data_IF_543116872220
#
_entry.id   IF_543116872220
#
_cell.length_a   1.000
_cell.length_b   1.000
_cell.length_c   1.000
_cell.angle_alpha   90.00
_cell.angle_beta   90.00
_cell.angle_gamma   90.00
#
_symmetry.space_group_name_H-M   'P 1'
#
loop_
_entity.id
_entity.type
_entity.pdbx_description
1 polymer ?
#
# COMPACT_ATOMS: atom_id res chain seq x y z
N UNK A 1 26.05 8.38 28.77
CA UNK A 1 25.14 6.99 28.92
C UNK A 1 25.48 6.10 28.04
N UNK A 2 25.91 5.21 28.63
CA UNK A 2 26.67 4.03 27.80
C UNK A 2 25.73 3.29 27.21
N UNK A 3 25.30 2.78 26.00
CA UNK A 3 24.86 1.82 25.09
C UNK A 3 25.56 0.06 25.54
N UNK A 4 24.78 -0.34 26.30
CA UNK A 4 25.12 -1.58 26.65
C UNK A 4 24.91 -2.50 25.21
N UNK A 5 25.79 -2.81 24.09
CA UNK A 5 26.26 -3.81 23.44
C UNK A 5 25.83 -5.47 24.17
N UNK A 6 24.96 -5.66 23.89
CA UNK A 6 24.38 -7.08 24.36
C UNK A 6 24.73 -7.77 23.49
N UNK A 7 26.26 -8.17 23.89
CA UNK A 7 27.45 -9.21 23.15
C UNK A 7 26.15 -10.60 23.47
N UNK A 8 25.70 -11.46 22.23
CA UNK A 8 24.80 -12.64 22.37
C UNK A 8 25.86 -13.72 22.33
N UNK A 9 26.76 -14.35 23.03
CA UNK A 9 27.46 -15.52 22.56
C UNK A 9 26.41 -16.78 22.38
N UNK A 10 26.94 -17.51 20.76
CA UNK A 10 26.05 -18.32 20.41
C UNK A 10 27.20 -19.53 20.52
N UNK A 11 26.89 -20.65 21.12
CA UNK A 11 27.91 -21.78 21.39
C UNK A 11 27.49 -22.55 19.66
N UNK A 12 28.75 -22.89 19.27
CA UNK A 12 28.72 -23.14 17.79
C UNK A 12 28.32 -24.53 17.82
N UNK A 13 28.05 -25.59 18.39
CA UNK A 13 27.05 -26.55 18.39
C UNK A 13 25.87 -26.22 18.09
N UNK A 14 25.00 -25.08 18.26
CA UNK A 14 23.81 -24.38 18.45
C UNK A 14 23.78 -23.73 16.57
N UNK A 15 24.67 -23.67 16.36
CA UNK A 15 24.80 -23.49 14.24
C UNK A 15 24.55 -24.18 13.53
N UNK A 16 23.63 -24.29 12.94
CA UNK A 16 23.19 -25.28 12.00
C UNK A 16 24.44 -25.27 10.74
N UNK A 17 25.53 -24.32 10.55
CA UNK A 17 25.84 -24.16 9.51
C UNK A 17 25.96 -23.65 8.25
N UNK A 18 24.66 -23.42 7.78
CA UNK A 18 24.03 -23.25 7.00
C UNK A 18 23.93 -21.41 6.83
N UNK A 19 23.90 -20.87 7.71
CA UNK A 19 23.88 -19.25 7.61
C UNK A 19 24.49 -18.57 9.09
N UNK A 20 25.32 -17.71 8.73
CA UNK A 20 25.77 -17.25 10.12
C UNK A 20 25.67 -15.52 10.32
N UNK A 21 24.17 -14.66 9.92
CA UNK A 21 23.87 -13.39 9.98
C UNK A 21 23.16 -13.33 11.54
N UNK A 22 23.50 -12.51 12.11
CA UNK A 22 23.28 -12.12 13.10
C UNK A 22 21.95 -12.03 13.74
N UNK A 23 21.34 -11.34 12.61
CA UNK A 23 19.40 -11.21 12.35
C UNK A 23 19.03 -12.58 12.37
N UNK A 24 19.60 -13.65 11.64
CA UNK A 24 19.06 -14.94 11.82
C UNK A 24 19.61 -15.66 13.00
N UNK A 25 20.59 -15.69 13.25
CA UNK A 25 20.33 -16.28 15.02
C UNK A 25 19.84 -16.04 15.85
N UNK A 26 19.64 -14.58 15.90
CA UNK A 26 18.87 -13.99 17.13
C UNK A 26 17.47 -14.33 16.97
N UNK A 27 16.54 -14.49 16.22
CA UNK A 27 15.61 -14.45 15.38
C UNK A 27 15.18 -15.64 15.35
N UNK A 28 15.88 -16.69 15.18
CA UNK A 28 15.60 -18.15 15.19
C UNK A 28 16.10 -18.41 17.11
N UNK A 29 16.65 -17.92 17.73
CA UNK A 29 16.63 -17.91 19.26
C UNK A 29 15.39 -17.51 19.84
N UNK A 30 15.33 -16.32 18.99
CA UNK A 30 13.78 -15.77 20.03
C UNK A 30 12.62 -17.18 19.70
N UNK A 31 12.53 -17.48 18.29
CA UNK A 31 11.42 -18.32 17.78
C UNK A 31 11.73 -19.45 18.76
N UNK A 32 12.81 -20.00 18.78
CA UNK A 32 12.80 -21.34 19.64
C UNK A 32 12.36 -21.16 21.52
N UNK A 33 12.34 -20.26 21.90
CA UNK A 33 12.46 -19.89 22.59
C UNK A 33 10.71 -19.38 23.39
N UNK A 34 9.94 -18.86 22.08
CA UNK A 34 8.41 -18.63 21.63
C UNK A 34 7.64 -20.21 21.70
N UNK A 35 8.16 -21.10 21.19
CA UNK A 35 7.97 -22.18 20.52
C UNK A 35 8.51 -23.97 21.82
N UNK A 36 9.30 -22.92 22.35
CA UNK A 36 9.77 -24.20 23.38
C UNK A 36 8.60 -25.46 23.85
N UNK A 37 7.42 -24.89 24.15
CA UNK A 37 6.40 -25.54 24.79
C UNK A 37 5.52 -26.14 24.01
N UNK A 38 5.65 -26.03 22.13
CA UNK A 38 4.55 -26.58 21.39
C UNK A 38 5.39 -27.94 20.54
N UNK A 39 4.09 -28.48 20.36
CA UNK A 39 4.81 -29.66 19.09
C UNK A 39 4.67 -29.18 18.06
N UNK A 40 6.01 -29.12 16.99
CA UNK A 40 6.40 -28.47 16.12
C UNK A 40 5.89 -29.74 14.64
N UNK A 41 5.27 -29.07 13.34
CA UNK A 41 5.48 -30.15 12.36
C UNK A 41 5.65 -29.10 11.38
N UNK A 42 6.83 -29.66 10.11
CA UNK A 42 6.87 -29.22 9.17
C UNK A 42 6.09 -28.64 8.10
N UNK A 43 5.64 -27.19 7.31
CA UNK A 43 4.65 -27.18 6.64
C UNK A 43 4.75 -28.06 5.53
N UNK A 44 5.48 -28.74 5.47
CA UNK A 44 5.71 -29.34 3.89
C UNK A 44 4.93 -30.82 4.34
N UNK A 45 4.62 -31.26 5.61
CA UNK A 45 4.29 -32.56 6.16
C UNK A 45 2.58 -32.35 5.77
N UNK A 46 2.23 -31.22 6.08
CA UNK A 46 0.71 -30.61 5.81
C UNK A 46 0.57 -30.28 4.66
N UNK A 47 1.21 -30.18 3.37
CA UNK A 47 0.65 -29.27 2.40
C UNK A 47 0.38 -30.95 1.23
N UNK A 48 -0.44 -30.64 0.32
CA UNK A 48 -0.66 -31.31 -0.91
C UNK A 48 0.85 -30.63 -2.03
N UNK A 49 1.03 -29.63 -2.27
CA UNK A 49 2.04 -28.81 -2.87
C UNK A 49 2.33 -27.59 -2.61
N UNK A 50 3.75 -27.29 -2.41
CA UNK A 50 4.16 -25.99 -2.47
C UNK A 50 5.31 -25.57 -3.80
N UNK A 51 4.63 -24.84 -4.47
CA UNK A 51 5.44 -24.82 -6.03
C UNK A 51 5.58 -23.26 -6.05
N UNK A 52 6.47 -22.75 -7.05
CA UNK A 52 7.27 -20.93 -7.18
C UNK A 52 6.12 -21.17 -8.73
N UNK A 53 5.41 -20.14 -9.55
CA UNK A 53 4.77 -20.02 -10.58
C UNK A 53 5.97 -20.25 -11.68
N UNK A 54 5.40 -19.23 -12.58
CA UNK A 54 6.30 -19.73 -13.93
C UNK A 54 7.15 -18.01 -13.95
N UNK A 55 8.43 -18.13 -14.94
CA UNK A 55 8.95 -17.69 -15.13
C UNK A 55 8.54 -16.65 -17.06
N UNK A 56 7.99 -15.83 -17.04
CA UNK A 56 6.86 -15.35 -18.24
C UNK A 56 7.79 -14.60 -19.12
N UNK A 57 8.46 -14.50 -20.60
CA UNK A 57 8.85 -14.16 -21.14
C UNK A 57 7.84 -12.66 -21.80
N UNK A 58 8.48 -11.45 -22.23
CA UNK A 58 7.61 -10.38 -22.72
C UNK A 58 7.06 -10.79 -23.68
N UNK A 59 7.11 -11.71 -24.82
CA UNK A 59 6.14 -11.91 -25.89
C UNK A 59 4.96 -12.84 -25.07
N UNK A 60 5.14 -13.65 -24.15
CA UNK A 60 3.35 -14.46 -23.93
C UNK A 60 2.64 -13.01 -22.95
N UNK A 61 2.75 -12.34 -22.83
CA UNK A 61 2.07 -11.22 -22.33
C UNK A 61 0.81 -10.78 -23.62
N UNK A 62 -0.45 -10.70 -23.06
CA UNK A 62 -1.07 -10.43 -23.85
C UNK A 62 -2.60 -9.20 -23.30
N UNK A 63 -3.09 -8.75 -23.92
CA UNK A 63 -4.20 -7.85 -23.57
C UNK A 63 -5.28 -8.53 -23.81
N UNK A 64 -5.59 -9.27 -24.78
CA UNK A 64 -6.62 -10.28 -24.99
C UNK A 64 -7.01 -11.42 -24.53
N UNK A 65 -7.94 -12.22 -24.24
CA UNK A 65 -8.15 -13.90 -24.00
C UNK A 65 -6.64 -14.77 -22.99
N UNK A 66 -6.57 -14.02 -21.75
CA UNK A 66 -5.36 -14.88 -21.57
C UNK A 66 -5.69 -15.01 -20.31
N UNK A 67 -5.54 -15.87 -19.36
CA UNK A 67 -5.10 -15.68 -18.12
C UNK A 67 -4.41 -15.19 -17.02
N UNK A 68 -5.11 -13.82 -15.98
CA UNK A 68 -4.68 -13.09 -15.05
C UNK A 68 -3.62 -13.79 -14.37
N UNK A 69 -2.51 -13.04 -14.55
CA UNK A 69 -0.77 -13.33 -13.72
C UNK A 69 -0.32 -12.42 -12.66
N UNK A 70 -0.24 -12.83 -11.31
CA UNK A 70 0.46 -12.06 -9.85
C UNK A 70 1.67 -12.62 -10.03
N UNK A 71 2.54 -11.14 -10.06
CA UNK A 71 3.87 -11.21 -9.62
C UNK A 71 3.30 -10.67 -8.68
N UNK A 72 5.33 -10.67 -7.57
CA UNK A 72 5.03 -10.16 -6.18
C UNK A 72 4.88 -8.39 -6.38
N UNK A 73 4.85 -7.60 -7.27
CA UNK A 73 4.44 -6.41 -7.76
C UNK A 73 3.48 -5.93 -7.48
N UNK A 74 2.49 -7.00 -7.81
CA UNK A 74 1.08 -7.01 -8.17
C UNK A 74 0.50 -7.13 -6.56
N UNK A 75 1.05 -7.97 -5.22
CA UNK A 75 0.68 -7.90 -4.28
C UNK A 75 1.12 -6.40 -3.56
N UNK A 76 -0.12 -5.58 -2.82
CA UNK A 76 0.03 -4.39 -2.32
C UNK A 76 -0.55 -4.27 -1.30
N UNK A 77 0.42 -4.33 0.03
CA UNK A 77 0.12 -4.29 1.60
C UNK A 77 -1.20 -5.33 1.33
N UNK A 78 -0.65 -6.87 0.97
CA UNK A 78 -1.22 -8.05 0.55
C UNK A 78 -2.99 -7.81 0.51
N UNK A 79 -3.06 -6.63 -0.68
CA UNK A 79 -4.07 -6.78 -1.51
C UNK A 79 -4.06 -7.01 -3.25
N UNK A 80 -4.59 -7.74 -4.01
CA UNK A 80 -4.63 -7.86 -5.40
C UNK A 80 -5.45 -7.33 -6.05
N UNK A 81 -5.47 -6.65 -7.02
CA UNK A 81 -6.51 -5.83 -7.68
C UNK A 81 -6.46 -6.86 -8.76
N UNK A 82 -7.18 -7.18 -9.25
CA UNK A 82 -7.64 -8.34 -10.54
C UNK A 82 -7.59 -7.53 -11.77
N UNK A 83 -7.93 -6.51 -11.63
CA UNK A 83 -8.76 -5.47 -13.22
C UNK A 83 -7.50 -4.47 -13.38
N UNK A 84 -6.09 -4.70 -12.52
CA UNK A 84 -5.03 -4.44 -12.92
C UNK A 84 -3.96 -5.25 -13.07
N UNK A 85 -4.31 -6.52 -13.23
CA UNK A 85 -3.29 -7.60 -13.47
C UNK A 85 -3.05 -7.87 -14.96
N UNK A 86 -1.98 -8.01 -15.18
CA UNK A 86 -1.67 -8.84 -16.77
C UNK A 86 -2.15 -9.44 -17.08
N UNK A 87 -2.44 -10.09 -18.15
CA UNK A 87 -2.50 -11.27 -18.95
C UNK A 87 -1.30 -12.11 -19.62
N UNK A 88 -1.38 -13.11 -19.32
CA UNK A 88 -0.83 -14.45 -20.49
C UNK A 88 -1.26 -15.03 -21.17
N UNK A 89 -0.60 -15.11 -22.10
CA UNK A 89 -1.54 -16.48 -23.34
C UNK A 89 -1.31 -17.94 -22.60
N UNK A 90 -2.33 -18.69 -23.20
CA UNK A 90 -2.20 -20.04 -22.50
C UNK A 90 -1.18 -20.96 -22.89
N UNK A 91 -0.79 -21.02 -23.71
CA UNK A 91 0.55 -21.65 -24.02
C UNK A 91 1.49 -21.54 -23.24
N UNK A 92 1.54 -20.62 -22.89
CA UNK A 92 2.85 -19.74 -21.38
C UNK A 92 2.47 -20.96 -19.99
N UNK A 93 1.47 -21.39 -19.64
CA UNK A 93 0.27 -21.62 -18.76
C UNK A 93 0.97 -22.76 -18.43
N UNK A 94 1.17 -23.57 -17.10
CA UNK A 94 1.12 -24.99 -16.71
C UNK A 94 -0.06 -25.33 -15.70
N UNK A 95 -0.54 -26.54 -15.42
CA UNK A 95 -1.79 -26.87 -14.85
C UNK A 95 -1.13 -26.54 -13.25
N UNK A 96 -0.43 -27.04 -13.30
CA UNK A 96 0.43 -26.22 -11.44
C UNK A 96 0.55 -24.92 -11.09
N UNK A 97 0.51 -24.17 -12.28
CA UNK A 97 0.65 -22.16 -12.00
C UNK A 97 -0.44 -21.67 -11.31
N UNK A 98 -1.54 -22.48 -12.17
CA UNK A 98 -3.03 -21.75 -11.37
C UNK A 98 -3.03 -21.86 -9.47
N UNK A 99 -3.69 -21.16 -9.28
CA UNK A 99 -4.25 -20.58 -8.09
C UNK A 99 -6.07 -21.01 -7.67
N UNK A 100 -6.24 -22.00 -7.08
CA UNK A 100 -7.11 -22.06 -6.74
C UNK A 100 -7.96 -21.59 -5.26
N UNK A 101 -9.54 -21.33 -4.68
CA UNK A 101 -10.04 -20.86 -3.63
C UNK A 101 -9.13 -22.20 -2.47
N UNK A 102 -9.16 -21.47 -1.21
CA UNK A 102 -8.17 -21.91 0.17
C UNK A 102 -6.50 -22.25 -0.09
N UNK A 103 -6.24 -21.57 -1.55
CA UNK A 103 -4.45 -21.66 -1.77
C UNK A 103 -3.78 -20.57 -0.65
N UNK A 104 -2.72 -20.63 -0.34
CA UNK A 104 -2.16 -19.42 0.12
C UNK A 104 -0.59 -19.00 -0.79
N UNK A 105 -0.88 -17.67 -1.06
CA UNK A 105 0.05 -17.72 -1.28
C UNK A 105 1.46 -16.51 -0.42
N UNK A 106 2.74 -16.63 -0.79
CA UNK A 106 3.61 -15.58 -0.42
C UNK A 106 4.65 -15.14 -1.46
N UNK A 107 5.03 -14.31 -1.21
CA UNK A 107 5.70 -13.06 -2.01
C UNK A 107 7.44 -13.78 -1.88
N UNK A 108 7.91 -14.32 -2.36
CA UNK A 108 9.36 -15.07 -2.60
C UNK A 108 10.44 -13.55 -3.14
N UNK A 109 10.00 -13.22 -3.58
CA UNK A 109 10.78 -11.54 -3.57
C UNK A 109 10.23 -10.07 -3.32
N UNK A 110 11.35 -9.42 -3.98
CA UNK A 110 10.89 -7.87 -3.47
C UNK A 110 10.38 -7.60 -2.34
N UNK A 111 9.22 -7.41 -2.21
CA UNK A 111 8.43 -7.74 -0.64
C UNK A 111 8.13 -8.82 -0.14
N UNK A 112 9.13 -9.61 0.16
CA UNK A 112 9.27 -10.59 0.55
C UNK A 112 8.50 -11.08 1.88
N UNK A 113 7.72 -12.53 1.82
CA UNK A 113 7.08 -12.61 3.06
C UNK A 113 5.31 -12.02 3.07
N UNK A 114 4.83 -11.62 2.15
CA UNK A 114 3.84 -11.03 2.28
C UNK A 114 2.67 -12.02 1.90
N UNK A 115 1.51 -12.57 2.77
CA UNK A 115 1.11 -13.66 2.63
C UNK A 115 -0.29 -13.16 2.31
N UNK A 116 -1.25 -14.23 1.57
CA UNK A 116 -2.49 -13.81 0.67
C UNK A 116 -2.71 -14.99 0.74
N UNK A 117 -4.68 -14.82 1.23
CA UNK A 117 -5.41 -16.13 0.90
C UNK A 117 -6.15 -16.10 -0.58
N UNK A 118 -5.98 -17.54 -0.72
CA UNK A 118 -6.61 -17.20 -2.09
C UNK A 118 -8.20 -17.15 -1.91
N UNK A 119 -9.33 -16.54 -2.28
CA UNK A 119 -10.44 -16.27 -2.64
C UNK A 119 -10.99 -16.60 -3.93
N UNK A 120 -12.33 -16.69 -3.95
CA UNK A 120 -13.39 -17.33 -5.62
C UNK A 120 -12.53 -16.10 -6.39
N UNK A 121 -12.47 -14.67 -5.59
CA UNK A 121 -12.08 -13.90 -6.89
C UNK A 121 -10.98 -13.77 -7.69
N UNK A 122 -9.94 -14.85 -6.92
CA UNK A 122 -8.57 -14.93 -7.74
C UNK A 122 -8.44 -16.19 -8.14
N UNK A 123 -9.36 -17.05 -8.00
CA UNK A 123 -9.46 -18.75 -8.32
C UNK A 123 -9.23 -18.57 -10.44
N UNK A 124 -8.38 -19.50 -10.61
CA UNK A 124 -8.18 -19.33 -11.92
C UNK A 124 -6.89 -18.21 -12.73
N UNK A 125 -6.50 -17.55 -11.40
CA UNK A 125 -5.63 -16.99 -11.68
C UNK A 125 -4.11 -17.79 -11.68
N UNK A 126 -2.88 -17.14 -12.53
CA UNK A 126 -1.80 -17.48 -12.59
C UNK A 126 -0.63 -16.79 -11.85
N UNK A 127 0.09 -17.81 -11.07
CA UNK A 127 1.55 -16.80 -10.77
C UNK A 127 2.97 -17.11 -11.15
N UNK A 128 3.47 -15.86 -11.19
CA UNK A 128 5.10 -15.53 -11.23
C UNK A 128 6.01 -16.59 -10.35
N UNK A 129 7.12 -17.18 -10.85
CA UNK A 129 8.38 -17.29 -9.99
C UNK A 129 9.01 -16.45 -9.02
N UNK A 130 7.31 -15.50 -8.80
CA UNK A 130 8.47 -14.48 -7.81
C UNK A 130 7.14 -14.54 -6.32
N UNK A 131 6.53 -15.39 -6.94
CA UNK A 131 5.43 -15.76 -5.61
C UNK A 131 5.34 -17.42 -5.67
N UNK A 132 5.65 -18.14 -4.35
CA UNK A 132 5.07 -19.35 -3.75
C UNK A 132 3.62 -19.32 -3.67
N UNK A 133 3.11 -20.64 -4.30
CA UNK A 133 1.81 -21.41 -3.87
C UNK A 133 1.71 -22.12 -2.84
N UNK A 134 0.95 -22.36 -1.70
CA UNK A 134 1.02 -23.92 -0.74
C UNK A 134 0.04 -23.75 -0.94
N UNK A 135 -0.46 -25.17 -0.84
CA UNK A 135 -1.73 -26.00 -1.38
C UNK A 135 -2.03 -26.74 -0.47
N UNK A 136 -2.82 -26.87 1.07
CA UNK A 136 -2.98 -27.73 2.10
C UNK A 136 -3.62 -29.12 1.74
N UNK A 137 -3.58 -30.13 2.23
CA UNK A 137 -4.23 -31.44 2.10
C UNK A 137 -5.53 -31.35 2.71
N UNK A 138 -5.52 -30.38 3.26
CA UNK A 138 -7.34 -30.04 4.35
C UNK A 138 -7.68 -28.43 3.61
N UNK A 139 -8.01 -28.30 3.23
CA UNK A 139 -8.77 -27.44 2.56
C UNK A 139 -9.12 -26.15 3.50
N UNK A 140 -9.69 -26.81 4.81
CA UNK A 140 -10.50 -26.07 5.62
C UNK A 140 -9.42 -25.71 6.89
N UNK A 141 -8.24 -25.97 6.96
CA UNK A 141 -7.44 -25.45 7.50
C UNK A 141 -6.54 -24.03 6.95
N UNK A 142 -6.88 -23.82 5.64
CA UNK A 142 -6.22 -22.85 4.83
C UNK A 142 -6.06 -21.79 5.63
N UNK A 143 -7.10 -20.92 5.27
CA UNK A 143 -7.74 -19.39 6.23
C UNK A 143 -7.01 -19.44 7.79
N UNK A 144 -6.74 -20.91 8.50
CA UNK A 144 -6.18 -20.55 9.86
C UNK A 144 -5.05 -20.80 9.76
N UNK A 145 -3.89 -21.28 9.01
CA UNK A 145 -2.61 -21.07 8.35
C UNK A 145 -2.18 -19.94 7.97
N UNK A 146 -3.41 -18.98 7.12
CA UNK A 146 -3.61 -17.84 6.27
C UNK A 146 -3.04 -16.94 7.55
N UNK A 147 -4.04 -17.17 8.70
CA UNK A 147 -4.10 -15.94 9.79
C UNK A 147 -2.58 -16.25 11.36
N UNK A 148 -2.11 -18.05 11.02
CA UNK A 148 -0.77 -17.81 11.68
C UNK A 148 0.41 -17.17 11.40
N UNK A 149 0.83 -17.86 9.84
CA UNK A 149 1.63 -16.71 9.49
C UNK A 149 1.52 -15.12 9.67
N UNK A 150 0.04 -14.92 9.18
CA UNK A 150 0.16 -12.83 9.72
C UNK A 150 0.21 -12.87 10.73
N UNK A 151 0.40 -13.46 12.05
CA UNK A 151 0.68 -13.23 12.80
C UNK A 151 1.72 -13.25 13.40
N UNK A 152 2.24 -12.40 14.66
CA UNK A 152 3.68 -12.15 14.85
C UNK A 152 4.59 -13.19 14.57
N UNK A 153 4.42 -14.38 15.35
CA UNK A 153 4.90 -15.06 15.25
C UNK A 153 5.20 -15.89 14.11
N UNK A 154 4.65 -15.92 12.92
CA UNK A 154 4.08 -16.17 11.63
C UNK A 154 5.17 -15.74 10.76
N UNK A 155 5.23 -14.26 10.74
CA UNK A 155 6.22 -13.15 10.41
C UNK A 155 7.25 -13.35 10.51
N UNK A 156 7.71 -13.47 12.06
CA UNK A 156 8.86 -13.82 12.64
C UNK A 156 9.45 -15.19 11.79
N UNK A 157 8.94 -16.38 12.06
CA UNK A 157 9.14 -17.34 11.12
C UNK A 157 9.71 -17.36 9.47
N UNK A 158 8.94 -16.20 9.25
CA UNK A 158 9.08 -16.23 7.52
C UNK A 158 10.02 -15.24 7.36
N UNK A 159 10.14 -14.13 8.42
CA UNK A 159 11.45 -13.58 8.35
C UNK A 159 12.55 -14.05 8.37
N UNK A 160 12.87 -15.10 9.20
CA UNK A 160 14.44 -16.12 9.62
C UNK A 160 14.17 -17.09 8.69
N UNK A 161 13.82 -17.10 7.83
CA UNK A 161 13.93 -17.76 6.58
C UNK A 161 14.23 -17.14 5.07
N UNK A 162 14.50 -15.92 5.17
CA UNK A 162 15.00 -15.15 4.16
C UNK A 162 16.45 -14.98 3.78
N UNK A 163 16.70 -15.20 2.71
CA UNK A 163 18.26 -15.16 2.45
C UNK A 163 18.61 -14.26 1.61
N UNK A 164 19.69 -14.15 1.70
CA UNK A 164 20.78 -12.56 0.89
C UNK A 164 20.24 -10.95 0.86
N UNK A 165 20.90 -10.01 0.39
CA UNK A 165 20.52 -8.67 0.19
C UNK A 165 19.18 -8.39 0.38
N UNK A 166 18.89 -9.24 -1.06
CA UNK A 166 17.24 -8.96 -1.66
C UNK A 166 16.22 -9.72 -1.13
N UNK A 167 16.68 -10.53 0.42
CA UNK A 167 15.57 -11.36 1.26
C UNK A 167 14.91 -12.21 0.63
N UNK A 168 15.71 -13.03 -0.05
CA UNK A 168 14.36 -13.82 -1.09
C UNK A 168 13.81 -14.88 -0.27
N UNK A 169 12.61 -15.99 -0.22
CA UNK A 169 12.73 -17.06 0.51
C UNK A 169 12.11 -18.16 -1.20
N UNK A 170 12.64 -18.85 -0.79
CA UNK A 170 12.40 -19.99 -1.34
C UNK A 170 12.02 -21.49 -1.43
N UNK A 171 11.12 -22.08 -1.97
CA UNK A 171 10.41 -23.50 -2.05
C UNK A 171 10.81 -24.13 -0.29
N UNK A 172 11.86 -24.17 -0.98
CA UNK A 172 12.32 -25.59 0.24
C UNK A 172 12.42 -25.07 1.86
N UNK A 173 12.76 -23.79 1.56
CA UNK A 173 12.64 -23.27 3.03
C UNK A 173 11.44 -23.33 3.57
N UNK A 174 10.26 -22.81 2.65
CA UNK A 174 8.69 -22.95 3.57
C UNK A 174 8.68 -24.27 3.65
N UNK A 175 8.74 -25.44 2.62
CA UNK A 175 8.63 -26.65 3.10
C UNK A 175 9.55 -26.94 4.58
N UNK A 176 10.47 -27.22 4.49
CA UNK A 176 11.17 -27.25 6.00
C UNK A 176 10.72 -26.11 7.14
N UNK A 177 9.86 -25.34 6.98
CA UNK A 177 9.61 -24.15 8.29
C UNK A 177 8.71 -24.77 9.18
N UNK A 178 9.35 -25.02 10.57
CA UNK A 178 8.39 -25.75 11.48
C UNK A 178 7.23 -24.42 11.89
N UNK A 179 6.74 -24.71 12.54
CA UNK A 179 5.39 -24.25 12.84
C UNK A 179 4.78 -25.47 13.63
N UNK A 180 3.85 -25.06 14.83
CA UNK A 180 3.42 -25.38 16.26
C UNK A 180 1.99 -26.09 15.22
N UNK A 181 2.05 -27.17 15.63
CA UNK A 181 0.82 -28.68 15.17
C UNK A 181 -0.52 -27.77 15.69
N UNK A 182 -0.75 -27.29 16.64
CA UNK A 182 -1.90 -26.73 16.93
C UNK A 182 -1.67 -25.15 16.02
N UNK A 183 -0.85 -24.88 15.17
CA UNK A 183 -1.25 -23.65 14.69
C UNK A 183 -2.79 -22.79 14.37
N UNK A 184 -3.78 -23.66 14.33
CA UNK A 184 -5.08 -23.43 13.70
C UNK A 184 -6.07 -23.01 15.28
N UNK A 185 -5.42 -22.78 16.20
CA UNK A 185 -5.83 -22.73 17.78
C UNK A 185 -5.52 -21.24 17.76
N UNK A 186 -4.28 -20.41 16.92
CA UNK A 186 -4.19 -19.26 16.99
C UNK A 186 -5.26 -18.33 16.52
N UNK A 187 -6.35 -17.90 17.57
CA UNK A 187 -6.81 -17.18 17.29
C UNK A 187 -6.40 -15.51 17.25
N UNK A 188 -6.02 -14.71 16.72
CA UNK A 188 -6.14 -13.02 16.85
C UNK A 188 -7.35 -13.40 15.77
N UNK A 189 -7.79 -12.14 16.33
CA UNK A 189 -9.19 -12.29 15.51
C UNK A 189 -9.59 -12.40 14.30
N UNK A 190 -9.69 -13.24 13.85
CA UNK A 190 -9.97 -13.72 12.05
C UNK A 190 -10.54 -12.81 11.60
N UNK A 191 -10.18 -11.94 10.44
CA UNK A 191 -10.07 -10.59 9.75
C UNK A 191 -10.18 -11.03 8.42
N UNK A 192 -10.87 -11.69 7.76
CA UNK A 192 -11.21 -11.45 6.60
C UNK A 192 -10.94 -10.42 5.27
N UNK A 193 -9.74 -9.61 5.52
CA UNK A 193 -9.62 -8.44 5.26
C UNK A 193 -9.64 -8.47 3.63
N UNK A 194 -9.82 -9.85 2.73
CA UNK A 194 -10.00 -9.77 1.20
C UNK A 194 -11.84 -9.33 0.82
N UNK A 195 -12.61 -9.97 1.56
CA UNK A 195 -14.30 -9.97 1.67
C UNK A 195 -14.13 -8.42 1.92
N UNK A 196 -13.49 -7.42 2.92
CA UNK A 196 -13.65 -6.14 3.06
C UNK A 196 -13.28 -5.09 2.14
N UNK A 197 -11.73 -5.66 1.78
CA UNK A 197 -11.17 -5.08 0.68
C UNK A 197 -11.71 -5.32 -0.56
N UNK A 198 -12.74 -6.07 -0.89
CA UNK A 198 -13.29 -6.71 -2.07
C UNK A 198 -14.51 -5.60 -2.35
N UNK A 199 -15.21 -5.53 -1.22
CA UNK A 199 -16.45 -4.72 -1.02
C UNK A 199 -15.81 -3.39 -0.50
N UNK A 200 -14.81 -2.69 -0.24
CA UNK A 200 -14.41 -1.33 -0.40
C UNK A 200 -13.85 -1.30 -2.03
N UNK A 201 -13.24 -2.13 -2.38
CA UNK A 201 -13.10 -1.51 -3.75
C UNK A 201 -14.11 -1.76 -4.58
N UNK A 202 -15.54 -2.35 -4.74
CA UNK A 202 -16.23 -2.52 -5.55
C UNK A 202 -16.98 -1.11 -5.63
N UNK A 203 -17.04 -0.49 -4.28
CA UNK A 203 -17.55 1.06 -3.63
C UNK A 203 -16.67 2.04 -4.52
N UNK A 204 -15.63 1.83 -3.96
CA UNK A 204 -14.29 2.75 -5.18
C UNK A 204 -14.55 2.83 -6.45
N UNK A 205 -14.37 1.38 -6.94
CA UNK A 205 -15.06 1.66 -8.31
C UNK A 205 -15.93 1.87 -8.75
N UNK A 206 -17.27 1.83 -8.53
CA UNK A 206 -18.44 2.49 -8.63
C UNK A 206 -18.42 4.09 -8.67
N UNK A 207 -17.48 4.42 -7.79
CA UNK A 207 -17.15 6.54 -7.07
C UNK A 207 -16.63 6.48 -8.90
N UNK A 208 -15.58 5.75 -9.07
CA UNK A 208 -14.59 6.02 -10.77
C UNK A 208 -15.19 6.11 -11.47
N UNK A 209 -16.49 5.02 -11.96
CA UNK A 209 -17.63 4.71 -12.80
C UNK A 209 -18.19 6.05 -13.35
N UNK A 210 -18.59 6.91 -12.02
CA UNK A 210 -19.27 8.16 -11.90
C UNK A 210 -18.76 9.11 -12.73
N UNK A 211 -16.92 8.93 -11.82
CA UNK A 211 -16.38 10.28 -12.63
C UNK A 211 -15.83 10.46 -13.79
N UNK A 212 -15.51 9.12 -14.31
CA UNK A 212 -14.90 8.73 -15.61
C UNK A 212 -16.20 8.83 -16.47
N UNK A 213 -16.99 8.60 -16.51
CA UNK A 213 -18.10 8.81 -17.37
C UNK A 213 -18.17 10.87 -17.69
N UNK A 214 -17.78 11.50 -17.15
CA UNK A 214 -17.94 12.50 -17.23
C UNK A 214 -16.30 12.94 -17.76
N UNK A 215 -15.19 12.59 -17.68
CA UNK A 215 -14.33 12.98 -17.73
C UNK A 215 -13.13 11.25 -18.13
N UNK A 216 -12.87 11.37 -19.47
CA UNK A 216 -11.92 10.72 -20.39
C UNK A 216 -10.40 10.85 -19.56
N UNK A 217 -10.01 10.62 -18.82
CA UNK A 217 -8.33 10.51 -19.03
C UNK A 217 -7.63 9.64 -17.73
N UNK A 218 -7.34 8.70 -18.89
CA UNK A 218 -6.68 7.11 -17.69
C UNK A 218 -5.51 7.61 -17.29
N UNK A 219 -5.03 8.96 -17.43
CA UNK A 219 -3.20 9.34 -16.55
C UNK A 219 -2.10 8.40 -17.12
N UNK A 220 -2.07 7.79 -18.54
CA UNK A 220 -1.13 7.34 -19.07
C UNK A 220 -0.29 7.95 -19.37
N UNK A 221 1.07 7.79 -19.14
CA UNK A 221 2.49 8.62 -19.34
C UNK A 221 2.59 8.25 -21.17
N UNK A 222 2.05 9.26 -22.09
CA UNK A 222 2.39 8.78 -23.47
C UNK A 222 3.66 8.96 -23.22
N UNK A 223 4.62 8.11 -23.92
CA UNK A 223 6.07 7.93 -24.86
C UNK A 223 6.82 9.55 -24.86
N UNK A 224 7.53 9.58 -23.45
CA UNK A 224 7.82 10.61 -23.54
C UNK A 224 9.03 11.44 -24.51
N UNK A 225 8.70 12.22 -25.42
CA UNK A 225 9.45 13.08 -26.20
C UNK A 225 10.85 13.56 -25.65
N UNK A 226 12.04 12.77 -26.12
CA UNK A 226 13.17 13.47 -25.83
C UNK A 226 13.90 14.30 -26.05
N UNK A 227 13.15 15.27 -27.07
CA UNK A 227 13.45 16.16 -27.10
C UNK A 227 12.43 17.07 -27.99
N UNK A 228 11.71 18.60 -27.31
CA UNK A 228 10.82 18.93 -27.20
C UNK A 228 11.05 20.76 -27.64
N UNK A 229 10.54 21.72 -27.88
CA UNK A 229 10.62 22.99 -27.90
C UNK A 229 9.35 23.52 -27.38
N UNK A 230 9.54 24.43 -26.15
CA UNK A 230 8.14 24.70 -24.80
C UNK A 230 8.43 26.67 -25.77
N UNK A 231 7.63 27.13 -26.24
CA UNK A 231 7.85 28.67 -26.74
C UNK A 231 7.28 29.28 -25.39
N UNK A 232 7.18 28.90 -24.22
CA UNK A 232 6.83 29.45 -22.84
C UNK A 232 7.39 29.22 -21.79
N UNK A 233 8.46 29.98 -21.07
CA UNK A 233 9.00 29.09 -19.88
C UNK A 233 8.67 30.36 -19.03
N UNK A 234 8.17 29.34 -17.91
CA UNK A 234 7.53 30.09 -16.81
C UNK A 234 8.97 30.65 -16.02
N UNK A 235 8.62 31.87 -15.96
CA UNK A 235 10.74 32.79 -15.76
C UNK A 235 10.80 31.95 -14.46
N UNK A 236 9.93 31.36 -13.65
CA UNK A 236 10.12 30.69 -12.14
C UNK A 236 11.15 29.14 -11.73
N UNK A 237 10.81 28.59 -13.41
CA UNK A 237 11.18 26.91 -13.21
C UNK A 237 11.32 26.80 -14.58
N UNK A 238 12.97 26.30 -14.41
CA UNK A 238 13.61 25.50 -15.54
C UNK A 238 14.08 23.99 -15.72
N UNK A 239 12.82 23.45 -14.64
CA UNK A 239 12.97 22.05 -15.10
C UNK A 239 12.71 21.43 -15.85
N UNK A 240 13.29 20.78 -16.85
CA UNK A 240 12.27 20.49 -18.26
C UNK A 240 11.80 19.20 -17.78
N UNK A 241 11.75 18.28 -16.71
CA UNK A 241 10.33 17.57 -16.78
C UNK A 241 9.15 18.55 -16.62
N UNK A 242 9.02 19.46 -15.64
CA UNK A 242 7.75 19.89 -15.94
C UNK A 242 7.67 20.56 -17.36
N UNK A 243 8.14 21.23 -18.20
CA UNK A 243 7.63 21.15 -19.48
C UNK A 243 7.70 20.11 -20.46
N UNK A 244 7.61 18.49 -19.97
CA UNK A 244 7.24 17.27 -20.81
C UNK A 244 6.13 17.10 -21.79
N UNK A 245 5.85 17.41 -22.85
CA UNK A 245 4.61 16.47 -23.52
C UNK A 245 3.59 16.36 -22.52
N UNK A 246 3.60 15.33 -22.16
CA UNK A 246 2.94 14.85 -20.93
C UNK A 246 2.06 16.04 -20.11
N UNK A 247 2.79 16.81 -19.69
CA UNK A 247 2.18 17.86 -18.48
C UNK A 247 1.96 19.13 -19.17
N UNK A 248 2.57 19.07 -20.34
CA UNK A 248 1.80 19.93 -21.57
C UNK A 248 0.24 19.83 -21.63
N UNK A 249 0.00 18.26 -22.03
CA UNK A 249 -1.30 17.99 -22.53
C UNK A 249 -1.93 17.53 -21.19
N UNK A 250 -1.41 17.85 -19.93
CA UNK A 250 -2.50 17.28 -18.68
C UNK A 250 -2.96 19.21 -18.90
N UNK A 251 -1.90 19.89 -18.82
CA UNK A 251 -2.29 21.68 -18.93
C UNK A 251 -3.33 22.29 -19.39
N UNK A 252 -3.07 21.01 -20.84
CA UNK A 252 -3.92 21.76 -22.22
C UNK A 252 -5.62 21.29 -21.47
N UNK A 253 -5.76 19.68 -21.36
CA UNK A 253 -6.91 19.05 -20.41
C UNK A 253 -7.38 19.93 -19.45
N UNK A 254 -6.88 20.75 -18.50
CA UNK A 254 -7.37 21.56 -17.49
C UNK A 254 -7.58 22.62 -17.88
N UNK A 255 -7.45 23.30 -18.99
CA UNK A 255 -7.81 24.24 -19.55
C UNK A 255 -8.67 24.00 -20.62
N UNK A 256 -9.15 23.23 -20.92
CA UNK A 256 -10.19 22.71 -22.21
C UNK A 256 -11.60 22.93 -21.39
N UNK A 257 -12.35 23.47 -22.16
CA UNK A 257 -13.59 24.23 -21.23
C UNK A 257 -14.33 22.69 -21.48
N UNK A 258 -14.59 21.86 -20.63
CA UNK A 258 -15.69 21.27 -20.26
C UNK A 258 -17.51 21.83 -20.04
N UNK A 259 -18.14 21.66 -20.40
CA UNK A 259 -19.42 21.67 -20.18
C UNK A 259 -20.18 21.46 -18.98
N UNK A 260 -19.49 20.38 -18.53
CA UNK A 260 -19.84 19.96 -17.29
C UNK A 260 -18.91 19.96 -16.34
N UNK A 261 -18.12 20.31 -16.29
CA UNK A 261 -16.32 20.65 -15.50
C UNK A 261 -15.95 21.69 -15.07
N UNK A 262 -15.98 22.47 -13.84
CA UNK A 262 -15.64 23.73 -13.40
C UNK A 262 -14.27 23.28 -12.57
N UNK A 263 -13.30 24.46 -12.55
CA UNK A 263 -11.62 24.20 -12.52
C UNK A 263 -11.47 25.44 -11.21
N UNK A 264 -11.40 24.49 -10.20
CA UNK A 264 -11.01 25.73 -8.92
C UNK A 264 -9.47 25.18 -8.39
N UNK A 265 -8.69 26.23 -8.19
CA UNK A 265 -7.73 25.78 -7.54
C UNK A 265 -8.33 25.35 -6.05
N UNK A 266 -7.22 24.81 -5.33
CA UNK A 266 -7.48 23.74 -4.13
C UNK A 266 -7.30 24.35 -3.15
N UNK A 267 -6.77 25.99 -3.05
CA UNK A 267 -6.56 27.29 -2.28
C UNK A 267 -8.12 27.51 -2.05
N UNK A 268 -8.64 28.08 -3.19
CA UNK A 268 -10.17 28.28 -3.08
C UNK A 268 -11.68 27.28 -2.25
N UNK A 269 -10.89 25.92 -2.37
CA UNK A 269 -11.65 24.66 -1.91
C UNK A 269 -11.37 24.48 -0.22
N UNK A 270 -10.38 24.40 -0.19
CA UNK A 270 -9.32 23.82 1.42
C UNK A 270 -8.51 24.75 1.94
N UNK A 271 -8.42 25.08 3.40
CA UNK A 271 -6.78 25.39 3.58
C UNK A 271 -6.06 24.51 4.16
N UNK A 272 -4.75 24.91 4.05
CA UNK A 272 -3.53 24.14 4.32
C UNK A 272 -3.59 24.87 5.41
N UNK A 273 -3.60 23.74 6.69
CA UNK A 273 -3.15 24.63 8.06
C UNK A 273 -1.74 24.69 8.13
N UNK A 274 -1.23 25.83 8.89
CA UNK A 274 -0.34 26.08 9.53
C UNK A 274 0.48 24.54 10.28
N UNK A 275 1.54 24.58 10.40
CA UNK A 275 2.44 24.20 11.07
C UNK A 275 3.13 24.90 12.38
N UNK A 276 1.90 24.24 13.48
CA UNK A 276 2.76 24.92 14.58
C UNK A 276 2.61 23.86 15.41
N UNK A 277 3.74 23.63 16.46
CA UNK A 277 3.84 23.26 17.55
C UNK A 277 2.72 23.50 18.38
N UNK A 278 2.30 21.92 18.61
CA UNK A 278 1.06 21.80 19.39
C UNK A 278 1.27 22.53 20.93
N UNK A 279 0.07 22.90 21.66
CA UNK A 279 0.43 23.19 23.08
C UNK A 279 -0.28 22.49 23.94
N UNK A 280 1.03 21.64 23.96
CA UNK A 280 0.93 20.19 24.99
C UNK A 280 1.96 19.59 26.12
N UNK A 281 1.68 19.80 27.23
CA UNK A 281 2.83 19.43 28.36
C UNK A 281 3.44 18.00 27.53
N UNK A 282 4.98 18.57 27.90
CA UNK A 282 5.95 17.04 27.97
C UNK A 282 5.60 16.43 28.16
N UNK A 283 5.08 16.10 29.56
CA UNK A 283 4.63 14.82 30.59
C UNK A 283 3.45 14.37 30.08
N UNK A 284 2.32 14.86 29.08
CA UNK A 284 1.71 14.23 28.58
C UNK A 284 1.64 13.00 27.64
N UNK A 285 0.88 12.04 27.82
CA UNK A 285 0.51 10.81 26.91
C UNK A 285 0.20 11.49 25.82
N UNK A 286 0.15 11.14 24.60
CA UNK A 286 -0.41 11.49 23.12
C UNK A 286 -0.29 10.11 22.24
N UNK A 287 -1.74 10.04 21.80
CA UNK A 287 -1.95 9.67 20.66
C UNK A 287 -1.64 9.98 19.04
N UNK A 288 -0.41 9.26 18.96
CA UNK A 288 0.46 9.85 17.47
C UNK A 288 0.47 9.05 15.96
N UNK A 289 0.33 9.81 15.02
CA UNK A 289 0.69 8.56 13.76
C UNK A 289 1.83 9.46 12.74
N UNK A 290 2.39 8.93 12.34
CA UNK A 290 3.53 9.26 11.06
C UNK A 290 2.95 8.58 9.40
N UNK A 291 3.70 9.32 8.89
CA UNK A 291 3.31 9.16 7.39
C UNK A 291 3.41 7.97 6.78
N UNK A 292 4.20 6.95 7.48
CA UNK A 292 4.47 5.52 7.18
C UNK A 292 3.18 5.00 8.06
N UNK A 293 2.61 5.06 8.72
CA UNK A 293 0.91 4.88 9.15
C UNK A 293 0.15 4.72 8.32
N UNK A 294 0.32 5.53 7.83
CA UNK A 294 -0.81 5.93 5.83
C UNK A 294 -0.72 4.36 5.69
N UNK A 295 -1.96 3.91 4.83
CA UNK A 295 -2.18 3.08 3.72
C UNK A 295 -2.47 4.13 2.60
N UNK A 296 -1.73 4.03 1.09
CA UNK A 296 -1.99 4.83 0.55
C UNK A 296 -2.97 4.41 -0.52
N UNK A 297 -3.11 2.69 -0.28
CA UNK A 297 -3.92 2.19 -1.80
C UNK A 297 -5.63 2.47 -1.06
N UNK A 298 -5.51 2.17 0.45
CA UNK A 298 -6.94 2.01 1.01
C UNK A 298 -7.21 3.97 1.59
N UNK A 299 -6.28 4.99 1.90
CA UNK A 299 -6.11 6.19 1.93
C UNK A 299 -6.52 6.05 3.65
N UNK A 300 -6.36 5.15 4.05
CA UNK A 300 -6.59 5.39 6.04
C UNK A 300 -5.52 5.66 6.67
N UNK A 301 -5.92 5.62 7.87
CA UNK A 301 -4.78 5.43 9.02
C UNK A 301 -4.43 4.05 9.57
N UNK A 302 -3.72 2.82 9.26
CA UNK A 302 -3.34 1.47 9.63
C UNK A 302 -3.12 1.30 11.14
N UNK A 303 -2.54 2.74 11.36
CA UNK A 303 -1.69 2.36 12.76
C UNK A 303 -1.13 3.70 13.69
N UNK A 304 -1.89 3.51 15.05
CA UNK A 304 -1.57 4.41 15.78
C UNK A 304 -0.60 4.40 16.96
N UNK A 305 0.08 5.20 17.48
CA UNK A 305 0.87 5.20 18.19
C UNK A 305 0.90 5.73 19.57
N UNK A 306 1.54 5.44 20.59
CA UNK A 306 1.25 6.03 21.53
C UNK A 306 2.65 6.45 22.55
N UNK A 307 3.04 7.77 22.69
CA UNK A 307 4.05 8.47 23.94
C UNK A 307 3.81 9.83 24.66
N UNK A 308 5.27 9.64 25.32
CA UNK A 308 4.88 11.16 25.77
C UNK A 308 5.36 11.84 24.93
N UNK A 309 4.83 13.13 25.11
CA UNK A 309 4.94 14.18 23.58
C UNK A 309 6.64 14.65 24.01
N UNK A 310 7.01 14.61 25.18
CA UNK A 310 8.66 14.82 25.09
C UNK A 310 9.57 13.70 24.33
N UNK A 311 9.15 12.59 24.00
CA UNK A 311 9.87 11.64 23.48
C UNK A 311 10.14 11.58 21.83
N UNK A 312 8.84 12.66 21.46
CA UNK A 312 8.39 12.48 19.85
C UNK A 312 9.04 13.88 19.58
N UNK A 313 9.61 13.37 17.94
CA UNK A 313 10.31 14.23 17.24
C UNK A 313 9.36 15.64 16.86
N UNK A 314 10.59 17.12 17.06
CA UNK A 314 10.26 18.20 16.47
C UNK A 314 9.67 18.66 15.52
N UNK A 315 9.11 17.43 14.59
CA UNK A 315 8.48 17.35 13.41
C UNK A 315 7.18 17.14 13.57
N UNK A 316 6.51 16.95 15.00
CA UNK A 316 5.22 16.95 15.75
C UNK A 316 4.86 18.01 15.26
N UNK A 317 3.76 18.70 14.47
CA UNK A 317 2.98 19.96 14.34
C UNK A 317 1.67 19.91 13.90
N UNK A 318 1.05 19.09 13.97
CA UNK A 318 -0.32 19.20 13.37
C UNK A 318 -1.29 18.59 14.99
N UNK A 319 -2.05 19.35 15.57
CA UNK A 319 -3.15 18.43 15.94
C UNK A 319 -4.38 18.20 14.63
N UNK A 320 -4.60 16.87 14.79
CA UNK A 320 -5.62 16.69 13.13
C UNK A 320 -6.63 16.69 13.82
N UNK A 321 -8.33 17.35 13.16
CA UNK A 321 -10.24 17.07 13.60
C UNK A 321 -10.43 15.99 12.43
N UNK A 322 -11.58 15.98 13.03
CA UNK A 322 -12.67 14.68 12.20
C UNK A 322 -12.99 15.97 10.89
N UNK A 323 -12.75 15.22 9.87
CA UNK A 323 -13.27 16.01 8.75
C UNK A 323 -12.00 16.65 8.04
N UNK A 324 -10.92 16.60 8.25
CA UNK A 324 -9.61 17.13 7.48
C UNK A 324 -8.74 16.24 7.48
N UNK A 325 -8.38 16.23 5.59
CA UNK A 325 -7.63 15.46 5.23
C UNK A 325 -5.98 15.63 5.37
N UNK A 326 -5.15 14.47 5.56
CA UNK A 326 -3.60 14.94 5.63
C UNK A 326 -3.26 13.93 4.23
N UNK A 327 -2.22 14.69 3.69
CA UNK A 327 -1.96 14.04 2.41
C UNK A 327 0.10 14.48 2.13
N UNK A 328 0.83 13.23 1.90
CA UNK A 328 2.24 14.04 1.73
C UNK A 328 2.68 14.81 1.05
N UNK A 329 3.50 15.45 1.61
CA UNK A 329 4.10 16.60 1.45
C UNK A 329 5.11 16.23 0.58
N UNK A 330 5.88 15.33 0.59
CA UNK A 330 7.03 14.37 -0.34
C UNK A 330 7.66 13.27 0.42
N UNK A 331 8.43 12.44 -0.63
CA UNK A 331 8.53 10.95 -0.99
C UNK A 331 8.69 10.87 -2.51
N UNK A 332 9.24 9.30 -2.13
CA UNK A 332 9.42 8.54 -3.28
C UNK A 332 8.33 8.19 -4.17
N UNK A 333 7.31 8.41 -3.58
CA UNK A 333 5.53 7.60 -4.26
C UNK A 333 4.66 9.42 -4.11
N UNK A 334 5.24 10.07 -3.93
CA UNK A 334 4.74 11.75 -4.12
C UNK A 334 4.16 11.68 -5.65
N UNK A 335 2.59 11.92 -5.54
CA UNK A 335 2.24 12.48 -6.94
C UNK A 335 2.00 11.03 -7.66
N UNK A 336 2.35 9.51 -7.19
CA UNK A 336 1.99 8.55 -8.00
C UNK A 336 0.74 7.43 -7.28
N UNK A 337 0.53 6.58 -7.83
CA UNK A 337 -0.22 5.89 -7.20
C UNK A 337 -0.52 5.57 -5.68
N UNK A 338 1.05 5.71 -5.30
CA UNK A 338 1.44 4.97 -3.98
C UNK A 338 1.24 6.61 -3.24
N UNK A 339 0.85 7.42 -3.27
CA UNK A 339 0.77 8.72 -2.63
C UNK A 339 -0.01 8.60 -1.74
N UNK A 340 0.72 8.88 -0.35
CA UNK A 340 -0.45 8.92 0.58
C UNK A 340 -1.53 9.83 0.94
N UNK A 341 -2.62 9.80 1.27
CA UNK A 341 -3.41 10.56 1.82
C UNK A 341 -4.54 9.89 2.67
N UNK A 342 -4.79 10.71 3.59
CA UNK A 342 -6.40 9.98 4.72
C UNK A 342 -7.08 11.20 4.78
N UNK A 343 -8.40 10.88 5.35
CA UNK A 343 -9.20 11.50 5.95
C UNK A 343 -9.60 11.37 7.53
N UNK A 344 -9.08 11.98 8.05
CA UNK A 344 -9.71 12.11 9.65
C UNK A 344 -10.60 12.00 9.85
N UNK A 345 -11.45 11.15 10.73
CA UNK A 345 -12.89 10.45 10.88
C UNK A 345 -12.34 10.96 12.43
N UNK A 346 -13.88 10.42 13.06
CA UNK A 346 -13.88 10.80 14.42
C UNK A 346 -12.99 9.81 15.47
N UNK A 347 -12.99 8.31 14.68
CA UNK A 347 -12.00 7.64 15.39
C UNK A 347 -10.71 8.05 16.00
N UNK A 348 -10.09 9.32 14.86
CA UNK A 348 -8.72 9.70 15.13
C UNK A 348 -8.82 11.07 15.18
N UNK A 349 -9.54 11.88 16.07
CA UNK A 349 -10.19 13.12 15.82
C UNK A 349 -9.40 13.16 17.65
N UNK A 350 -7.93 14.29 17.14
CA UNK A 350 -7.02 14.98 18.20
C UNK A 350 -5.87 14.01 18.20
N UNK A 351 -5.48 13.31 17.41
CA UNK A 351 -4.62 12.71 17.11
C UNK A 351 -3.45 14.10 16.71
N UNK A 352 -1.84 13.60 16.72
CA UNK A 352 -1.04 14.44 16.98
C UNK A 352 -0.25 13.63 15.92
N UNK A 353 0.51 14.64 14.57
CA UNK A 353 1.09 13.95 13.51
C UNK A 353 2.07 15.33 12.72
N UNK A 354 3.00 14.45 11.85
CA UNK A 354 4.01 15.63 11.40
C UNK A 354 3.49 16.28 10.61
N UNK A 355 4.81 17.17 10.48
CA UNK A 355 4.89 18.17 9.15
C UNK A 355 5.01 17.54 7.83
N UNK A 356 5.80 16.31 7.63
CA UNK A 356 5.70 15.43 6.48
C UNK A 356 4.55 15.11 5.69
N UNK A 357 3.43 15.91 6.41
CA UNK A 357 1.94 15.69 5.67
C UNK A 357 1.43 17.24 5.96
N UNK A 358 0.67 17.87 4.84
CA UNK A 358 -0.27 18.54 4.58
C UNK A 358 -1.09 18.36 5.32
N UNK A 359 -1.89 19.09 6.14
CA UNK A 359 -3.58 19.10 7.01
C UNK A 359 -4.24 20.36 5.71
N UNK A 360 -4.88 19.17 5.48
CA UNK A 360 -5.93 20.47 4.37
C UNK A 360 -7.34 19.99 5.69
N UNK A 361 -7.89 21.49 5.33
CA UNK A 361 -9.06 21.41 6.20
C UNK A 361 -10.35 21.72 5.19
N UNK A 362 -10.93 21.56 4.91
CA UNK A 362 -12.11 21.12 3.82
C UNK A 362 -12.89 22.49 3.48
N UNK A 363 -13.39 23.64 3.18
CA UNK A 363 -14.31 24.54 3.40
C UNK A 363 -15.32 24.91 2.38
N UNK A 364 -14.74 24.54 1.29
CA UNK A 364 -16.22 24.80 -0.26
C UNK A 364 -16.28 23.34 -0.95
N UNK A 365 -15.57 22.18 -0.30
CA UNK A 365 -15.74 21.00 -1.03
C UNK A 365 -15.66 20.13 -0.14
N UNK A 366 -16.71 18.81 -0.22
CA UNK A 366 -17.10 18.02 0.57
C UNK A 366 -15.84 16.75 0.55
N UNK A 367 -15.00 16.92 2.11
CA UNK A 367 -14.14 16.15 2.58
C UNK A 367 -13.90 14.35 1.59
N UNK A 368 -15.43 13.94 1.38
CA UNK A 368 -14.85 12.51 0.98
C UNK A 368 -15.18 12.71 -0.46
N UNK A 369 -14.91 13.80 -1.21
CA UNK A 369 -14.79 14.11 -2.54
C UNK A 369 -13.91 14.01 -2.74
N UNK A 370 -13.02 15.35 -2.00
CA UNK A 370 -11.59 15.59 -1.66
C UNK A 370 -10.64 14.43 -1.47
N UNK A 371 -11.10 13.80 -0.68
CA UNK A 371 -10.47 12.40 -0.68
C UNK A 371 -10.54 11.60 -1.75
N UNK A 372 -11.32 11.33 -2.65
CA UNK A 372 -11.47 10.60 -4.13
C UNK A 372 -10.59 11.16 -4.75
N UNK A 373 -10.60 12.48 -5.12
CA UNK A 373 -10.05 13.25 -5.90
C UNK A 373 -8.38 12.76 -5.92
N UNK A 374 -7.51 12.74 -4.35
CA UNK A 374 -6.58 12.53 -4.14
C UNK A 374 -5.84 11.23 -4.57
N UNK A 375 -6.79 10.20 -5.09
CA UNK A 375 -6.53 8.85 -5.75
C UNK A 375 -6.52 8.81 -6.81
N UNK A 376 -6.87 10.37 -7.33
CA UNK A 376 -7.55 10.00 -8.90
C UNK A 376 -5.66 10.50 -10.17
N UNK A 377 -6.07 9.77 -11.02
CA UNK A 377 -4.59 10.17 -12.15
C UNK A 377 -4.39 11.74 -12.46
N UNK A 378 -5.29 12.36 -12.61
CA UNK A 378 -5.67 14.00 -12.67
C UNK A 378 -5.25 14.50 -11.71
N UNK A 379 -5.30 14.69 -10.34
CA UNK A 379 -4.79 15.46 -9.49
C UNK A 379 -3.48 14.67 -9.11
N UNK A 380 -2.79 13.05 -8.80
CA UNK A 380 -1.48 13.05 -8.92
C UNK A 380 -0.63 13.25 -9.62
N UNK A 381 -0.98 12.89 -11.09
CA UNK A 381 -0.34 14.39 -12.28
C UNK A 381 0.06 15.50 -11.63
N UNK A 382 -1.04 16.11 -11.45
CA UNK A 382 -0.41 17.28 -11.09
C UNK A 382 0.14 17.64 -10.15
N UNK A 383 0.39 16.83 -8.74
CA UNK A 383 1.15 17.06 -7.81
C UNK A 383 2.66 16.34 -8.24
N UNK A 384 2.57 15.79 -9.23
CA UNK A 384 3.72 14.88 -9.53
C UNK A 384 4.82 16.22 -10.38
N UNK A 385 3.67 16.82 -11.35
CA UNK A 385 4.23 17.93 -11.91
C UNK A 385 4.69 19.22 -10.84
N UNK A 386 4.30 19.44 -9.99
CA UNK A 386 4.85 20.57 -8.96
C UNK A 386 5.57 19.97 -8.35
N UNK A 387 5.96 18.48 -8.27
CA UNK A 387 7.01 18.37 -7.03
C UNK A 387 8.62 18.62 -7.46
N UNK A 388 10.00 18.43 -6.83
CA UNK A 388 10.95 19.30 -7.15
C UNK A 388 11.66 17.86 -6.48
N UNK A 389 12.91 17.99 -6.56
CA UNK A 389 13.87 16.82 -6.27
C UNK A 389 14.02 15.42 -6.66
N UNK A 390 14.89 14.51 -7.77
CA UNK A 390 14.96 13.18 -8.25
C UNK A 390 14.33 12.13 -7.13
N UNK A 391 15.39 12.06 -6.13
CA UNK A 391 15.29 10.83 -5.60
C UNK A 391 13.94 11.39 -4.22
N UNK A 392 14.14 12.00 -3.68
CA UNK A 392 13.30 12.72 -2.65
C UNK A 392 12.46 13.79 -3.22
N UNK A 393 10.98 13.62 -4.04
CA UNK A 393 10.50 14.83 -4.76
C UNK A 393 10.15 15.22 -2.99
N UNK A 394 9.67 16.57 -3.29
CA UNK A 394 8.53 17.59 -2.59
C UNK A 394 8.29 18.29 -3.39
N UNK A 395 6.88 18.92 -2.85
CA UNK A 395 5.62 20.01 -3.26
C UNK A 395 6.04 20.96 -2.54
N UNK A 396 5.74 22.10 -3.27
CA UNK A 396 6.16 23.19 -1.85
C UNK A 396 4.30 23.72 -1.78
N UNK A 397 4.51 24.51 -0.88
CA UNK A 397 2.76 24.61 -0.73
C UNK A 397 2.14 25.16 -1.40
N UNK A 398 2.69 26.54 -2.01
CA UNK A 398 2.45 27.28 -3.11
C UNK A 398 2.34 27.08 -3.99
N UNK A 399 2.79 25.98 -4.66
CA UNK A 399 2.70 24.83 -5.82
C UNK A 399 1.91 23.78 -5.23
N UNK A 400 1.26 23.47 -4.29
CA UNK A 400 0.18 22.51 -4.16
C UNK A 400 -1.18 22.95 -3.64
N UNK A 401 -1.41 24.72 -3.59
CA UNK A 401 -2.09 25.16 -3.52
C UNK A 401 -3.03 25.47 -5.03
N UNK A 402 -2.15 25.75 -5.64
CA UNK A 402 -2.38 25.63 -7.29
C UNK A 402 -3.11 24.53 -7.78
N UNK A 403 -2.86 23.43 -6.94
CA UNK A 403 -3.73 22.76 -8.34
C UNK A 403 -5.17 22.49 -8.47
N UNK A 404 -5.39 21.74 -9.44
CA UNK A 404 -6.30 22.40 -10.26
C UNK A 404 -7.60 21.31 -9.97
N UNK A 405 -8.51 21.18 -8.72
CA UNK A 405 -9.78 20.38 -8.64
C UNK A 405 -10.77 20.42 -9.78
N UNK A 406 -11.16 19.35 -10.19
CA UNK A 406 -12.40 19.26 -10.87
C UNK A 406 -13.75 19.04 -10.26
N UNK A 407 -14.77 19.95 -10.28
CA UNK A 407 -16.14 20.10 -9.97
C UNK A 407 -17.16 19.93 -11.33
N UNK A 408 -17.57 18.54 -10.65
CA UNK A 408 -18.90 18.39 -11.16
C UNK A 408 -19.97 18.81 -11.24
N UNK A 409 -20.81 18.38 -11.67
CA UNK A 409 -22.22 18.92 -10.70
C UNK A 409 -22.75 18.29 -9.73
N UNK A 410 -23.16 18.73 -8.82
CA UNK A 410 -23.66 18.29 -7.15
C UNK A 410 -24.42 17.52 -7.06
N UNK A 411 -24.84 16.98 -8.15
CA UNK A 411 -25.96 15.54 -7.86
C UNK A 411 -24.79 14.24 -8.06
N UNK A 412 -23.78 14.30 -9.02
CA UNK A 412 -22.49 13.61 -9.48
C UNK A 412 -21.82 13.16 -8.21
N UNK A 413 -21.22 14.65 -7.97
CA UNK A 413 -20.44 14.91 -6.52
C UNK A 413 -20.81 14.21 -5.39
N UNK A 414 -22.39 13.92 -4.92
CA UNK A 414 -22.91 13.44 -3.89
C UNK A 414 -22.96 12.42 -4.12
N UNK A 415 -23.30 11.65 -5.53
CA UNK A 415 -23.45 10.15 -5.29
C UNK A 415 -22.04 9.75 -5.13
N UNK A 416 -20.63 10.05 -5.71
CA UNK A 416 -19.55 9.74 -5.30
C UNK A 416 -19.08 10.15 -4.01
N UNK A 417 -19.43 11.18 -3.12
CA UNK A 417 -19.53 10.94 -1.38
C UNK A 417 -19.96 9.84 -0.89
N UNK A 418 -21.52 9.28 -1.36
CA UNK A 418 -21.85 8.30 -0.67
C UNK A 418 -20.96 6.93 -1.09
N UNK A 419 -20.38 7.11 -1.97
CA UNK A 419 -20.13 5.82 -2.11
C UNK A 419 -18.63 5.79 -1.66
N UNK A 420 -17.91 7.07 -1.42
CA UNK A 420 -16.75 7.29 -0.50
C UNK A 420 -16.87 7.37 1.14
N UNK A 421 -18.20 7.53 1.11
CA UNK A 421 -18.60 7.53 2.63
C UNK A 421 -18.69 6.12 3.28
N UNK A 422 -19.51 4.63 2.21
CA UNK A 422 -19.53 3.95 2.72
C UNK A 422 -18.01 2.34 2.22
N UNK A 423 -17.50 3.25 1.56
CA UNK A 423 -15.80 3.05 1.12
C UNK A 423 -15.17 2.68 2.82
N UNK A 424 -15.03 4.14 3.16
CA UNK A 424 -14.29 4.21 4.43
C UNK A 424 -15.02 3.61 5.56
N UNK A 425 -16.24 2.91 5.68
CA UNK A 425 -17.63 2.64 6.72
C UNK A 425 -17.05 1.41 6.73
N UNK A 426 -17.01 0.82 5.35
CA UNK A 426 -16.53 -0.85 5.65
C UNK A 426 -15.17 -0.93 5.79
N UNK A 427 -14.07 0.01 5.59
CA UNK A 427 -12.70 -0.24 5.81
C UNK A 427 -12.75 0.11 7.62
N UNK A 428 -13.68 0.88 8.32
CA UNK A 428 -12.84 1.61 9.59
C UNK A 428 -13.72 0.64 10.71
N UNK A 429 -14.74 -0.23 9.98
CA UNK A 429 -16.05 -0.79 10.64
C UNK A 429 -14.62 -1.86 11.62
N UNK A 430 -13.24 -2.33 10.66
CA UNK A 430 -12.82 -3.65 10.68
C UNK A 430 -11.56 -3.26 11.04
N UNK A 431 -10.99 -1.93 11.13
CA UNK A 431 -9.62 -1.16 11.90
C UNK A 431 -9.38 -0.30 13.01
#
# INVERSE_FOLDING_TARGET
MVSYVNCMFILPDKMDGKRISYNYVVQRYEIQRLLQNHSLIALGDICKEITSGIRVKKEYYTDKNGYKIIASGDIRNEVIYINELKAVQPEAVREKDFISNGDILITASGKSGQVIYVNESLEGCVITSDVIKITLRDKDKGIRLYNFLKSSIGQMLLNSIKIGILNKIFVEDIEGLLIPENFDTYQEDFFDYSTVYTEAEKLYRSAENIFYRVFDYNGEEMNPKYFYVEEYLDSYRLDPRYYSNFYTELYRLIHKNFDDVKWQELRELAEIKKANKPDISAKQKVKYFLLADLDPNFSIIKKTREDFYSNLSNRMRYIVRSGELVTAKGGSATGTKGHATALITEKFDGLVTTDALYNLVPRRINPYYLLFLFKQPIILNQVNMFTKGTLYKLIQRNDFEKIKIPRLESSLEEQIVDKMMNYLSVLQNKF
#
